data_IF_253241400875
#
_entry.id   IF_253241400875
#
_cell.length_a   1.000
_cell.length_b   1.000
_cell.length_c   1.000
_cell.angle_alpha   90.00
_cell.angle_beta   90.00
_cell.angle_gamma   90.00
#
_symmetry.space_group_name_H-M   'P 1'
#
loop_
_entity.id
_entity.type
_entity.pdbx_description
1 polymer ?
#
# COMPACT_ATOMS: atom_id res chain seq x y z
N UNK A 1 2.29 -15.32 -6.86
CA UNK A 1 3.52 -15.72 -6.79
C UNK A 1 3.74 -15.83 -5.10
N UNK A 2 3.95 -17.16 -4.34
CA UNK A 2 4.23 -17.13 -2.79
C UNK A 2 5.23 -18.03 -2.71
N UNK A 3 6.50 -17.64 -1.81
CA UNK A 3 7.06 -19.18 -1.59
C UNK A 3 7.57 -18.69 -0.26
N UNK A 4 7.57 -19.45 0.80
CA UNK A 4 8.09 -19.64 2.22
C UNK A 4 9.28 -20.53 2.02
N UNK A 5 10.33 -19.59 2.12
CA UNK A 5 11.76 -20.41 2.78
C UNK A 5 11.55 -21.01 4.23
N UNK A 6 11.68 -22.31 4.25
CA UNK A 6 11.44 -23.71 5.81
C UNK A 6 13.23 -23.28 6.08
N UNK A 7 14.35 -23.77 4.80
CA UNK A 7 15.34 -23.65 5.72
C UNK A 7 16.71 -23.05 4.82
N UNK A 8 17.23 -22.12 5.83
CA UNK A 8 18.87 -21.77 4.97
C UNK A 8 20.08 -22.43 5.16
N UNK A 9 20.78 -23.18 4.92
CA UNK A 9 22.32 -23.72 5.45
C UNK A 9 22.12 -24.48 6.01
N UNK A 10 21.46 -25.65 6.57
CA UNK A 10 21.00 -26.23 7.47
C UNK A 10 20.00 -25.64 8.30
N UNK A 11 19.89 -24.46 8.68
CA UNK A 11 18.82 -23.27 10.20
C UNK A 11 17.66 -23.39 9.66
N UNK A 12 16.64 -23.85 10.31
CA UNK A 12 15.33 -23.85 10.30
C UNK A 12 15.24 -22.49 10.62
N UNK A 13 14.23 -22.02 9.59
CA UNK A 13 13.39 -20.96 9.29
C UNK A 13 11.94 -20.56 9.67
N UNK A 14 11.59 -21.91 10.13
CA UNK A 14 10.13 -22.06 10.72
C UNK A 14 9.64 -20.65 11.75
N UNK A 15 10.86 -20.72 12.86
CA UNK A 15 10.42 -20.24 14.01
C UNK A 15 11.19 -19.26 14.15
N UNK A 16 12.38 -18.79 13.12
CA UNK A 16 13.14 -17.42 13.26
C UNK A 16 12.51 -16.64 13.21
N UNK A 17 13.07 -15.49 14.12
CA UNK A 17 12.75 -14.03 14.75
C UNK A 17 13.08 -13.22 12.75
N UNK A 18 12.46 -12.20 12.63
CA UNK A 18 13.09 -11.43 11.62
C UNK A 18 14.28 -10.88 11.73
N UNK A 19 15.01 -10.34 12.69
CA UNK A 19 16.40 -10.13 12.91
C UNK A 19 17.18 -11.39 12.60
N UNK A 20 17.14 -12.28 12.97
CA UNK A 20 17.73 -13.52 12.73
C UNK A 20 17.71 -14.03 11.54
N UNK A 21 16.77 -14.00 11.03
CA UNK A 21 16.20 -14.45 9.56
C UNK A 21 17.03 -13.49 8.32
N UNK A 22 17.18 -11.66 8.69
CA UNK A 22 18.11 -10.40 8.22
C UNK A 22 18.99 -10.87 8.15
N UNK A 23 19.54 -11.48 9.64
CA UNK A 23 21.30 -11.31 9.55
C UNK A 23 22.36 -12.42 8.85
N UNK A 24 21.36 -13.67 8.68
CA UNK A 24 21.29 -14.79 7.77
C UNK A 24 21.40 -14.49 6.75
N UNK A 25 20.20 -13.94 5.65
CA UNK A 25 20.42 -13.66 4.57
C UNK A 25 21.20 -12.74 3.92
N UNK A 26 21.86 -11.86 4.92
CA UNK A 26 22.97 -10.92 5.00
C UNK A 26 23.74 -11.33 4.98
N UNK A 27 24.49 -12.22 5.58
CA UNK A 27 25.90 -12.48 5.79
C UNK A 27 26.50 -13.33 5.08
N UNK A 28 25.55 -14.57 4.55
CA UNK A 28 26.01 -15.62 3.73
C UNK A 28 25.84 -14.90 2.50
N UNK A 29 27.39 -15.04 1.56
CA UNK A 29 27.77 -15.30 0.19
C UNK A 29 27.05 -16.74 -0.62
N UNK A 30 26.49 -17.18 -0.39
CA UNK A 30 26.36 -18.49 -1.12
C UNK A 30 25.21 -19.04 0.07
N UNK A 31 24.27 -19.88 -0.40
CA UNK A 31 22.72 -20.10 0.30
C UNK A 31 22.15 -21.48 -0.11
N UNK A 32 21.71 -22.79 0.24
CA UNK A 32 21.51 -24.04 0.03
C UNK A 32 19.73 -23.60 1.02
N UNK A 33 19.09 -23.20 0.63
CA UNK A 33 17.31 -23.22 0.35
C UNK A 33 16.74 -24.36 0.11
N UNK A 34 15.76 -24.43 1.47
CA UNK A 34 14.23 -25.20 1.45
C UNK A 34 13.94 -24.45 0.97
N UNK A 35 12.96 -24.88 0.06
CA UNK A 35 11.44 -23.65 -0.22
C UNK A 35 10.13 -24.41 -0.27
N UNK A 36 8.89 -23.80 0.32
CA UNK A 36 8.03 -24.19 -0.06
C UNK A 36 7.03 -23.76 -1.24
N UNK A 37 6.42 -23.90 -2.17
CA UNK A 37 5.72 -23.28 -2.57
C UNK A 37 3.90 -22.89 -2.15
N UNK A 38 3.94 -21.72 -1.44
CA UNK A 38 2.49 -21.85 -0.85
C UNK A 38 1.48 -20.88 -1.61
N UNK A 39 1.83 -20.75 -3.43
CA UNK A 39 0.88 -20.47 -4.15
C UNK A 39 0.69 -18.74 -4.36
N UNK A 40 -0.89 -18.62 -4.56
CA UNK A 40 -1.36 -17.28 -4.02
C UNK A 40 -1.42 -16.71 -2.40
N UNK A 41 -0.16 -16.16 -2.37
CA UNK A 41 -0.74 -15.78 -1.02
C UNK A 41 -1.79 -14.64 -1.22
N UNK A 42 -2.98 -14.47 -0.55
CA UNK A 42 -4.16 -14.03 -0.35
C UNK A 42 -3.49 -12.77 0.06
N UNK A 43 -3.82 -11.11 -0.52
CA UNK A 43 -3.90 -9.94 -0.47
C UNK A 43 -2.83 -9.51 0.93
N UNK A 44 -1.51 -9.07 0.09
CA UNK A 44 -0.93 -8.70 0.71
C UNK A 44 -1.33 -7.47 0.54
N UNK A 45 -2.15 -6.93 2.16
CA UNK A 45 -3.12 -5.99 2.15
C UNK A 45 -1.77 -4.13 1.97
N UNK A 46 -1.66 -4.00 1.22
CA UNK A 46 -1.07 -2.61 0.73
C UNK A 46 -2.00 -2.25 0.06
N UNK A 47 -2.83 -1.73 1.25
CA UNK A 47 -3.88 -0.30 1.60
C UNK A 47 -4.64 -0.01 -0.12
N UNK A 48 -5.42 -0.02 -1.00
CA UNK A 48 -5.75 0.34 -2.32
C UNK A 48 -6.45 1.45 -1.21
N UNK A 49 -6.20 2.48 -0.82
CA UNK A 49 -6.69 3.70 -0.66
C UNK A 49 -7.05 4.17 -1.79
N UNK A 50 -8.49 4.11 -2.08
CA UNK A 50 -9.10 4.49 -3.86
C UNK A 50 -8.52 6.08 -3.71
N UNK A 51 -7.75 6.21 -4.46
CA UNK A 51 -7.44 7.50 -5.01
C UNK A 51 -8.54 8.19 -5.33
N UNK A 52 -9.41 8.51 -4.12
CA UNK A 52 -10.35 9.84 -4.46
C UNK A 52 -9.68 10.75 -5.46
N UNK A 53 -10.16 10.53 -6.30
CA UNK A 53 -9.60 11.77 -7.35
C UNK A 53 -10.72 12.95 -6.91
N UNK A 54 -9.84 14.08 -6.78
CA UNK A 54 -11.19 14.95 -6.63
C UNK A 54 -11.71 15.51 -7.80
N UNK A 55 -13.10 15.15 -7.44
CA UNK A 55 -13.60 15.38 -9.04
C UNK A 55 -13.55 17.11 -9.16
N UNK A 56 -12.88 17.07 -10.29
CA UNK A 56 -12.07 18.18 -10.42
C UNK A 56 -13.78 19.05 -11.37
N UNK A 57 -14.34 19.84 -10.21
CA UNK A 57 -15.42 20.73 -10.51
C UNK A 57 -15.12 20.76 -12.24
N UNK A 58 -15.88 20.52 -12.99
CA UNK A 58 -15.77 20.93 -14.21
C UNK A 58 -16.30 21.99 -14.42
N UNK A 59 -15.51 22.95 -14.22
CA UNK A 59 -15.31 24.31 -14.97
C UNK A 59 -16.66 24.24 -16.07
N UNK A 60 -18.11 24.44 -15.71
CA UNK A 60 -19.03 24.53 -17.12
C UNK A 60 -18.76 26.15 -17.20
N UNK A 61 -17.87 26.32 -18.17
CA UNK A 61 -17.66 28.03 -18.47
C UNK A 61 -19.13 28.38 -19.20
N UNK A 62 -19.67 29.84 -18.33
CA UNK A 62 -20.90 30.28 -18.84
C UNK A 62 -19.76 31.61 -19.50
N UNK A 63 -20.03 31.63 -20.74
CA UNK A 63 -19.12 33.09 -21.11
C UNK A 63 -19.74 34.27 -20.98
N UNK A 64 -20.61 34.72 -19.99
CA UNK A 64 -21.25 36.29 -19.51
C UNK A 64 -20.85 36.71 -18.08
N UNK A 65 -19.89 37.82 -18.11
CA UNK A 65 -19.83 38.70 -17.56
C UNK A 65 -21.12 39.45 -16.94
N UNK A 66 -21.64 39.08 -16.10
CA UNK A 66 -23.16 40.20 -15.39
C UNK A 66 -21.86 40.24 -13.67
N UNK A 67 -21.50 41.08 -13.16
CA UNK A 67 -21.39 41.53 -12.22
C UNK A 67 -22.39 41.87 -11.01
N UNK A 68 -22.67 41.27 -9.92
CA UNK A 68 -23.13 41.73 -8.80
C UNK A 68 -22.55 41.45 -7.19
N UNK A 69 -22.70 42.52 -6.34
CA UNK A 69 -22.05 42.80 -5.20
C UNK A 69 -21.95 41.83 -3.76
N UNK A 70 -21.16 42.44 -2.95
CA UNK A 70 -21.21 41.46 -1.94
C UNK A 70 -22.41 41.52 -0.60
N UNK A 71 -22.54 40.35 -0.20
CA UNK A 71 -23.18 39.67 0.92
C UNK A 71 -24.07 38.90 0.53
N UNK A 72 -23.72 37.48 1.31
CA UNK A 72 -24.69 36.47 1.24
C UNK A 72 -24.40 35.71 2.22
N UNK A 73 -24.02 35.52 3.22
CA UNK A 73 -24.00 33.77 4.04
C UNK A 73 -25.30 33.78 4.37
N UNK A 74 -25.88 32.43 4.15
CA UNK A 74 -27.29 32.23 5.19
C UNK A 74 -26.87 31.72 6.27
N UNK A 75 -27.71 31.72 7.08
CA UNK A 75 -27.22 31.44 8.90
C UNK A 75 -27.46 29.81 8.78
N UNK A 76 -27.16 29.08 10.05
CA UNK A 76 -27.28 27.76 10.29
C UNK A 76 -28.87 27.26 11.45
N UNK A 77 -29.61 26.25 10.90
CA UNK A 77 -30.65 25.87 11.73
C UNK A 77 -29.90 24.98 12.99
N UNK A 78 -31.17 25.40 13.44
CA UNK A 78 -31.09 25.21 15.30
C UNK A 78 -31.33 23.74 15.81
#
# INVERSE_FOLDING_TARGET
VGDQIIEVNGTSFEEATHDEAVQILKTNKRMSLVIRDVGKVPHSCTTSRPIVVPSSRYQDHDPQLVLESPGNRPPSPS
#
